data_IF_818587967728
#
_entry.id   IF_818587967728
#
_cell.length_a   1.000
_cell.length_b   1.000
_cell.length_c   1.000
_cell.angle_alpha   90.00
_cell.angle_beta   90.00
_cell.angle_gamma   90.00
#
_symmetry.space_group_name_H-M   'P 1'
#
loop_
_entity.id
_entity.type
_entity.pdbx_description
1 polymer ?
#
# COMPACT_ATOMS: atom_id res chain seq x y z
N UNK A 1 7.93 -2.83 15.41
CA UNK A 1 7.08 -3.64 15.11
C UNK A 1 7.29 -3.72 13.22
N UNK A 2 8.33 -4.68 12.67
CA UNK A 2 9.08 -4.31 11.37
C UNK A 2 8.28 -4.62 10.26
N UNK A 3 6.95 -5.34 10.50
CA UNK A 3 5.95 -5.03 9.15
C UNK A 3 5.45 -4.05 9.45
N UNK A 4 5.47 -2.95 9.63
CA UNK A 4 4.78 -2.24 9.18
C UNK A 4 5.82 -0.55 8.85
N UNK A 5 6.99 -1.16 8.92
CA UNK A 5 8.18 0.07 8.83
C UNK A 5 8.32 0.32 7.59
N UNK A 6 7.97 -0.55 6.01
CA UNK A 6 8.34 -0.09 4.79
C UNK A 6 7.29 1.25 4.13
N UNK A 7 6.38 1.64 5.23
CA UNK A 7 5.18 2.23 4.91
C UNK A 7 5.66 3.48 6.13
N UNK A 8 5.94 2.80 7.43
CA UNK A 8 6.18 4.04 8.48
C UNK A 8 7.26 4.77 8.51
N UNK A 9 8.80 4.10 8.16
CA UNK A 9 9.78 4.67 8.35
C UNK A 9 10.74 5.12 7.29
N UNK A 10 11.34 5.97 7.10
CA UNK A 10 11.74 6.59 6.01
C UNK A 10 13.16 5.42 5.33
N UNK A 11 13.58 5.19 6.59
CA UNK A 11 14.63 4.22 6.57
C UNK A 11 14.27 2.55 5.77
N UNK A 12 13.41 2.65 6.20
CA UNK A 12 13.14 0.67 5.38
C UNK A 12 11.99 1.31 3.94
N UNK A 13 10.96 2.60 3.95
CA UNK A 13 10.93 2.82 2.66
C UNK A 13 12.17 2.92 1.75
N UNK A 14 13.13 3.56 2.19
CA UNK A 14 14.36 3.66 0.98
C UNK A 14 14.69 2.57 0.75
N UNK A 15 14.95 1.48 1.67
CA UNK A 15 15.66 0.53 1.75
C UNK A 15 14.96 -0.75 1.07
N UNK A 16 13.70 -0.62 1.04
CA UNK A 16 13.08 -1.50 0.07
C UNK A 16 13.04 -1.04 -1.45
N UNK A 17 12.95 0.25 -1.37
CA UNK A 17 12.58 0.81 -2.80
C UNK A 17 14.35 0.79 -3.35
N UNK A 18 15.26 1.26 -2.73
CA UNK A 18 16.52 1.25 -3.57
C UNK A 18 16.86 -0.35 -4.00
N UNK A 19 16.40 -1.50 -3.25
CA UNK A 19 17.13 -2.45 -3.10
C UNK A 19 15.77 -3.80 -3.89
N UNK A 20 14.75 -3.18 -4.57
CA UNK A 20 13.21 -3.51 -5.69
C UNK A 20 12.92 -4.77 -4.65
N UNK A 21 12.96 -4.90 -2.61
CA UNK A 21 12.62 -5.58 -2.32
C UNK A 21 11.17 -5.92 -2.55
N UNK A 22 10.79 -7.77 -3.07
CA UNK A 22 9.82 -8.07 -3.73
C UNK A 22 8.98 -8.24 -2.67
N UNK A 23 7.12 -7.90 -2.65
CA UNK A 23 6.10 -8.06 -2.37
C UNK A 23 5.32 -9.38 -2.12
N UNK A 24 6.29 -10.09 -2.32
CA UNK A 24 5.57 -11.70 -2.57
C UNK A 24 5.86 -12.51 -1.14
N UNK A 25 4.97 -12.92 -1.13
CA UNK A 25 4.82 -14.16 -0.21
C UNK A 25 5.75 -15.63 -0.11
N UNK A 26 6.25 -15.57 0.64
CA UNK A 26 6.72 -17.28 0.81
C UNK A 26 6.26 -17.86 1.96
N UNK A 27 5.80 -19.20 1.40
CA UNK A 27 5.55 -20.26 2.67
C UNK A 27 6.85 -20.52 3.18
N UNK A 28 6.53 -20.56 4.26
CA UNK A 28 7.87 -21.26 5.70
C UNK A 28 7.83 -22.87 5.56
N UNK A 29 7.75 -23.65 4.88
CA UNK A 29 7.46 -25.05 5.12
C UNK A 29 7.48 -25.55 6.48
N UNK A 30 8.28 -24.83 7.28
CA UNK A 30 8.69 -25.99 8.60
C UNK A 30 7.64 -25.18 9.44
N UNK A 31 7.34 -23.59 9.59
CA UNK A 31 6.94 -23.29 10.17
C UNK A 31 5.19 -23.00 10.13
N UNK A 32 4.62 -23.74 8.85
CA UNK A 32 3.50 -23.37 8.13
C UNK A 32 3.07 -21.78 8.13
N UNK A 33 3.72 -20.98 7.92
CA UNK A 33 3.35 -19.44 7.90
C UNK A 33 3.64 -18.60 6.42
N UNK A 34 3.34 -17.97 6.23
CA UNK A 34 3.85 -17.08 5.26
C UNK A 34 4.78 -15.80 5.93
N UNK A 35 5.76 -15.70 4.91
CA UNK A 35 6.96 -13.95 5.23
C UNK A 35 6.34 -13.28 4.07
N UNK A 36 6.33 -12.36 4.17
CA UNK A 36 7.15 -11.51 3.15
C UNK A 36 8.55 -10.36 3.52
N UNK A 37 8.86 -10.78 2.57
CA UNK A 37 10.57 -9.69 2.45
C UNK A 37 10.30 -8.61 2.75
N UNK A 38 9.30 -7.87 1.98
CA UNK A 38 8.99 -6.44 2.08
C UNK A 38 8.40 -5.75 3.25
N UNK A 39 8.20 -6.62 4.12
CA UNK A 39 7.30 -6.48 5.44
C UNK A 39 8.31 -6.97 7.03
N UNK A 40 9.59 -7.39 6.35
CA UNK A 40 10.52 -7.84 7.19
C UNK A 40 11.74 -7.03 7.74
N UNK A 41 12.19 -5.73 6.76
CA UNK A 41 12.89 -5.00 6.69
C UNK A 41 13.66 -4.82 8.33
N UNK A 42 14.22 -5.58 8.39
CA UNK A 42 15.01 -5.17 9.86
C UNK A 42 15.73 -3.91 10.09
N UNK A 43 15.48 -2.29 10.70
CA UNK A 43 16.16 -1.75 10.43
C UNK A 43 16.49 -1.23 11.93
N UNK A 44 17.41 -0.88 12.58
CA UNK A 44 17.99 -1.01 13.77
C UNK A 44 17.40 -0.15 14.79
N UNK A 45 17.12 1.08 13.94
CA UNK A 45 16.29 2.32 14.21
C UNK A 45 15.13 2.72 13.19
N UNK A 46 13.93 3.07 13.89
CA UNK A 46 12.85 3.31 12.86
C UNK A 46 12.97 4.56 13.18
N UNK A 47 12.99 5.72 12.65
CA UNK A 47 12.88 6.84 12.00
C UNK A 47 11.40 7.35 11.92
N UNK A 48 11.08 8.24 11.64
CA UNK A 48 9.73 9.46 10.98
C UNK A 48 9.64 8.98 9.63
N UNK A 49 8.99 9.42 9.06
CA UNK A 49 8.87 9.82 7.62
C UNK A 49 8.99 11.44 7.49
N UNK A 50 10.01 11.28 6.73
CA UNK A 50 10.62 12.91 6.29
C UNK A 50 10.44 13.30 4.95
N UNK A 51 11.50 14.14 4.82
CA UNK A 51 11.46 14.58 3.28
C UNK A 51 12.38 13.32 2.37
N UNK A 52 13.20 12.80 3.03
CA UNK A 52 14.27 11.93 2.17
C UNK A 52 13.13 10.72 1.82
N UNK A 53 12.39 10.44 3.08
CA UNK A 53 11.36 9.33 2.02
C UNK A 53 10.42 9.66 0.52
N UNK A 54 10.50 10.60 0.40
CA UNK A 54 9.45 11.55 -0.93
C UNK A 54 11.08 12.20 -1.46
N UNK A 55 11.39 12.68 -1.78
CA UNK A 55 12.39 13.23 -1.80
C UNK A 55 13.87 12.41 -1.55
N UNK A 56 14.58 11.85 -2.83
CA UNK A 56 15.68 10.81 -2.28
C UNK A 56 15.83 10.17 -4.34
N UNK A 57 17.09 10.61 -4.38
CA UNK A 57 18.03 9.88 -5.63
C UNK A 57 18.76 8.63 -5.17
N UNK A 58 18.26 8.15 -3.92
CA UNK A 58 18.74 6.96 -3.28
C UNK A 58 20.20 7.19 -3.02
N UNK A 59 20.81 7.92 -2.84
CA UNK A 59 22.44 7.76 -2.45
C UNK A 59 22.76 7.99 -0.69
N UNK A 60 23.82 7.47 -0.65
CA UNK A 60 23.96 7.04 0.49
C UNK A 60 23.44 8.75 1.81
N UNK A 61 23.85 9.44 1.35
CA UNK A 61 23.69 10.96 1.67
C UNK A 61 22.68 11.67 1.23
N UNK A 62 21.89 12.07 1.80
CA UNK A 62 20.90 13.16 1.27
C UNK A 62 22.07 14.78 1.43
N UNK A 63 21.43 15.08 0.25
CA UNK A 63 21.33 16.50 -0.24
C UNK A 63 20.60 17.43 -0.65
N UNK A 64 21.06 18.49 -0.97
CA UNK A 64 20.05 19.61 -1.71
C UNK A 64 19.92 19.21 -2.97
N UNK A 65 20.51 18.19 -4.13
CA UNK A 65 20.14 18.01 -5.61
C UNK A 65 19.19 16.78 -5.42
N UNK A 66 18.89 16.24 -3.89
CA UNK A 66 18.00 15.12 -3.49
C UNK A 66 16.39 15.93 -3.77
N UNK A 67 16.21 17.07 -3.30
CA UNK A 67 15.31 18.32 -3.01
C UNK A 67 13.93 17.69 -4.47
N UNK A 68 14.59 18.09 -5.50
CA UNK A 68 13.61 17.29 -6.80
C UNK A 68 13.10 16.09 -6.86
N UNK A 69 14.00 15.21 -6.55
CA UNK A 69 14.08 14.36 -7.35
C UNK A 69 13.16 13.54 -6.25
N UNK A 70 12.26 12.42 -7.23
CA UNK A 70 11.23 11.68 -6.18
C UNK A 70 11.74 10.24 -6.24
N UNK A 71 11.81 9.58 -4.64
CA UNK A 71 12.31 8.42 -4.51
C UNK A 71 11.80 7.33 -4.96
N UNK A 72 10.88 7.40 -5.74
CA UNK A 72 10.29 6.35 -6.99
C UNK A 72 9.29 7.05 -7.72
N UNK A 73 9.00 6.50 -9.28
CA UNK A 73 7.75 6.64 -9.75
C UNK A 73 7.42 5.31 -9.86
N UNK A 74 8.00 4.51 -9.62
CA UNK A 74 7.88 2.76 -10.50
C UNK A 74 6.15 2.13 -9.86
N UNK A 75 6.05 1.73 -10.75
CA UNK A 75 4.56 0.90 -10.50
C UNK A 75 4.21 0.10 -9.26
N UNK A 76 3.29 0.24 -8.47
CA UNK A 76 3.40 -0.30 -7.22
C UNK A 76 2.59 -1.63 -7.14
N UNK A 77 3.57 -2.38 -7.15
CA UNK A 77 3.10 -4.24 -7.06
C UNK A 77 2.23 -3.78 -5.16
N UNK A 78 1.14 -4.27 -5.13
CA UNK A 78 0.43 -4.50 -4.15
C UNK A 78 0.56 -5.93 -3.14
N UNK A 79 1.04 -4.90 -1.81
CA UNK A 79 1.42 -6.19 -0.61
C UNK A 79 0.01 -6.83 -0.49
N UNK A 80 -0.74 -6.33 -0.39
CA UNK A 80 -2.20 -7.10 0.12
C UNK A 80 -2.51 -7.84 -0.73
N UNK A 81 -1.77 -8.65 -2.00
CA UNK A 81 -2.09 -9.71 -2.89
C UNK A 81 -1.02 -10.58 -3.28
N UNK A 82 0.15 -10.14 -2.43
CA UNK A 82 1.53 -10.88 -2.92
C UNK A 82 2.35 -10.30 -4.53
N UNK A 83 1.68 -9.28 -4.44
CA UNK A 83 2.46 -8.57 -6.03
C UNK A 83 1.91 -8.72 -7.00
N UNK A 84 0.36 -9.83 -6.68
CA UNK A 84 -0.33 -9.75 -8.09
C UNK A 84 -1.11 -8.93 -8.82
N UNK A 85 -1.12 -7.74 -8.04
CA UNK A 85 -2.10 -6.79 -8.74
C UNK A 85 -1.12 -5.37 -8.30
N UNK A 86 -0.71 -4.62 -9.88
CA UNK A 86 0.13 -3.29 -9.62
C UNK A 86 -1.19 -2.15 -9.92
N UNK A 87 -0.74 -1.32 -9.47
CA UNK A 87 -1.09 0.00 -9.54
C UNK A 87 -0.01 1.00 -10.32
N UNK A 88 -0.57 1.46 -11.08
CA UNK A 88 0.39 2.68 -12.42
C UNK A 88 -0.42 3.47 -12.59
N UNK A 89 -0.22 4.79 -11.67
CA UNK A 89 -0.75 5.95 -12.31
C UNK A 89 -0.05 6.78 -13.07
N UNK A 90 -0.37 6.82 -14.25
CA UNK A 90 0.25 7.30 -15.09
C UNK A 90 -0.14 8.75 -15.94
N UNK A 91 -1.18 9.21 -15.42
CA UNK A 91 -1.64 9.98 -16.45
C UNK A 91 -0.82 11.46 -15.36
N UNK A 92 -0.15 11.47 -14.69
CA UNK A 92 1.10 12.68 -14.08
C UNK A 92 2.08 12.38 -14.17
N UNK A 93 2.52 11.52 -15.08
CA UNK A 93 3.67 11.23 -14.80
C UNK A 93 4.24 10.11 -14.42
N UNK A 94 3.67 9.34 -13.77
CA UNK A 94 3.77 8.27 -12.21
C UNK A 94 3.79 8.90 -10.77
N UNK A 95 3.83 10.03 -10.83
CA UNK A 95 4.19 10.76 -9.45
C UNK A 95 3.34 10.36 -8.01
N UNK A 96 1.90 9.80 -8.26
CA UNK A 96 1.16 9.54 -7.46
C UNK A 96 1.44 7.73 -7.07
N UNK A 97 2.29 7.48 -8.38
CA UNK A 97 2.57 5.67 -7.25
C UNK A 97 3.60 6.20 -6.09
N UNK A 98 4.31 7.36 -5.78
CA UNK A 98 4.81 7.17 -4.86
C UNK A 98 4.09 7.05 -3.57
N UNK A 99 2.86 8.06 -3.72
CA UNK A 99 1.39 8.36 -2.58
C UNK A 99 1.50 6.75 -2.32
N UNK A 100 1.04 5.98 -3.39
CA UNK A 100 0.62 4.53 -3.51
C UNK A 100 1.19 3.36 -2.73
N UNK A 101 2.47 3.92 -3.06
CA UNK A 101 3.78 2.56 -2.03
C UNK A 101 2.84 2.37 -0.55
N UNK A 102 3.00 3.57 -0.04
CA UNK A 102 2.29 3.43 1.41
C UNK A 102 0.68 3.52 1.32
N UNK A 103 -0.06 3.78 0.92
CA UNK A 103 -1.58 4.14 0.68
C UNK A 103 -2.47 3.21 -0.41
N UNK A 104 -2.11 1.91 0.35
CA UNK A 104 -2.40 0.51 -0.43
C UNK A 104 -3.06 -0.01 1.09
N UNK A 105 -3.31 -1.27 0.65
CA UNK A 105 -3.97 -2.17 1.74
C UNK A 105 -3.09 -3.30 2.05
N UNK A 106 -2.81 -3.28 3.33
CA UNK A 106 -1.74 -4.20 3.88
C UNK A 106 -1.99 -5.72 3.66
N UNK A 107 -1.62 -7.04 3.65
CA UNK A 107 -1.22 -7.47 3.14
C UNK A 107 -2.57 -8.62 4.57
N UNK A 108 -4.12 -9.07 3.99
CA UNK A 108 -4.86 -9.62 4.73
C UNK A 108 -4.27 -11.01 5.90
N UNK A 109 -3.75 -11.22 6.81
CA UNK A 109 -3.69 -11.88 7.48
C UNK A 109 -4.78 -12.99 8.31
N UNK A 110 -4.87 -14.50 8.45
CA UNK A 110 -6.05 -14.74 9.02
C UNK A 110 -5.18 -15.09 10.06
N UNK A 111 -6.26 -14.61 11.21
CA UNK A 111 -5.77 -14.53 12.84
C UNK A 111 -4.46 -14.04 12.96
N UNK A 112 -4.04 -13.52 14.11
CA UNK A 112 -2.42 -13.40 14.70
C UNK A 112 -1.88 -14.49 15.13
N UNK A 113 -2.33 -15.68 15.09
CA UNK A 113 -2.13 -17.02 15.29
C UNK A 113 -1.19 -17.56 14.39
N UNK A 114 -2.09 -17.58 13.33
CA UNK A 114 -1.51 -18.95 12.08
C UNK A 114 -0.63 -18.06 10.91
N UNK A 115 -0.77 -16.88 10.80
CA UNK A 115 -0.29 -15.94 9.63
C UNK A 115 -1.09 -16.64 8.14
N UNK A 116 -2.13 -16.89 8.30
CA UNK A 116 -2.60 -17.65 7.30
C UNK A 116 -3.08 -16.36 6.45
N UNK A 117 -2.89 -16.34 4.92
CA UNK A 117 -3.47 -15.37 4.24
C UNK A 117 -5.09 -15.66 3.68
N UNK A 118 -5.62 -14.99 3.74
CA UNK A 118 -6.95 -14.97 3.10
C UNK A 118 -6.54 -15.87 1.53
N UNK A 119 -7.79 -16.95 1.64
CA UNK A 119 -8.03 -16.97 -0.57
C UNK A 119 -8.72 -16.13 -0.99
N UNK A 120 -8.43 -14.63 -1.38
CA UNK A 120 -9.41 -14.02 -2.37
C UNK A 120 -9.79 -14.78 -3.79
N UNK A 121 -9.18 -15.61 -4.40
CA UNK A 121 -9.92 -16.23 -5.41
C UNK A 121 -11.06 -17.34 -4.45
N UNK A 122 -10.96 -17.63 -3.69
CA UNK A 122 -12.35 -18.31 -2.74
C UNK A 122 -13.33 -17.36 -2.39
N UNK A 123 -12.80 -16.19 -2.43
CA UNK A 123 -14.04 -15.12 -1.89
C UNK A 123 -14.47 -14.77 -2.74
N UNK A 124 -13.53 -14.21 -3.86
CA UNK A 124 -13.91 -13.89 -5.14
C UNK A 124 -14.89 -15.23 -6.08
N UNK A 125 -14.92 -16.52 -5.94
CA UNK A 125 -15.86 -17.17 -6.07
C UNK A 125 -16.46 -18.23 -5.51
N UNK A 126 -16.60 -17.84 -4.15
CA UNK A 126 -17.58 -18.60 -3.53
C UNK A 126 -17.42 -17.51 -2.08
N UNK A 127 -18.44 -16.30 -2.30
CA UNK A 127 -18.35 -15.11 -1.09
C UNK A 127 -19.40 -15.70 -0.01
N UNK A 128 -20.27 -16.76 -0.16
CA UNK A 128 -20.79 -17.48 1.29
C UNK A 128 -20.33 -18.39 1.54
N UNK A 129 -19.31 -18.82 1.20
CA UNK A 129 -18.53 -20.48 1.75
C UNK A 129 -17.89 -19.78 2.99
N UNK A 130 -18.12 -20.38 4.07
CA UNK A 130 -17.35 -20.38 5.24
C UNK A 130 -16.13 -21.27 5.05
N UNK A 131 -14.81 -20.83 5.78
CA UNK A 131 -13.63 -21.28 5.75
C UNK A 131 -13.03 -22.05 6.99
N UNK A 132 -13.03 -23.15 6.75
CA UNK A 132 -12.07 -23.98 8.15
C UNK A 132 -10.55 -23.60 8.46
N UNK A 133 -10.90 -23.17 9.64
CA UNK A 133 -9.69 -22.93 10.22
C UNK A 133 -9.45 -23.79 11.27
N UNK A 134 -8.07 -24.52 10.67
CA UNK A 134 -8.01 -25.75 11.28
C UNK A 134 -7.27 -25.96 13.13
N UNK A 135 -6.87 -24.61 13.12
CA UNK A 135 -6.25 -24.27 14.49
C UNK A 135 -7.40 -24.65 15.41
N UNK A 136 -8.73 -23.78 15.21
CA UNK A 136 -10.14 -23.99 15.88
C UNK A 136 -10.96 -24.66 15.49
N UNK A 137 -11.00 -25.13 14.59
CA UNK A 137 -11.69 -26.65 14.21
C UNK A 137 -12.83 -26.00 13.76
N UNK A 138 -13.02 -24.58 13.50
CA UNK A 138 -14.45 -24.19 13.48
C UNK A 138 -14.46 -23.54 11.86
N UNK A 139 -15.57 -22.83 11.09
CA UNK A 139 -15.80 -22.38 9.76
C UNK A 139 -15.82 -21.16 10.35
N UNK A 140 -14.62 -20.08 9.87
CA UNK A 140 -14.67 -18.81 10.19
C UNK A 140 -14.48 -18.26 9.01
N UNK A 141 -15.63 -17.30 8.63
CA UNK A 141 -15.73 -15.65 8.24
C UNK A 141 -15.22 -14.96 9.27
N UNK A 142 -14.40 -14.71 9.60
CA UNK A 142 -14.17 -14.54 11.07
C UNK A 142 -13.01 -13.35 10.53
N UNK A 143 -13.11 -11.89 10.45
CA UNK A 143 -12.44 -10.64 10.01
C UNK A 143 -11.84 -10.67 11.49
N UNK A 144 -10.42 -10.96 11.79
CA UNK A 144 -9.46 -10.72 13.05
C UNK A 144 -9.33 -8.94 12.54
N UNK A 145 -8.66 -8.81 13.51
CA UNK A 145 -7.86 -7.73 14.00
C UNK A 145 -7.27 -7.14 12.87
N UNK A 146 -6.91 -8.02 11.79
CA UNK A 146 -5.65 -8.22 11.12
C UNK A 146 -6.15 -8.53 9.49
N UNK A 147 -7.39 -8.60 9.71
CA UNK A 147 -8.15 -8.83 8.08
C UNK A 147 -9.36 -7.70 7.67
N UNK A 148 -8.82 -6.52 7.99
CA UNK A 148 -9.50 -5.35 7.63
C UNK A 148 -8.40 -4.83 6.75
N UNK A 149 -9.10 -4.14 6.40
CA UNK A 149 -8.13 -2.81 5.08
C UNK A 149 -7.42 -1.89 5.95
N UNK A 150 -6.19 -1.53 5.87
CA UNK A 150 -5.65 -0.87 6.92
C UNK A 150 -6.14 0.45 6.58
N UNK A 151 -5.96 1.62 7.47
CA UNK A 151 -6.65 2.83 7.51
C UNK A 151 -5.29 3.63 5.93
N UNK A 152 -5.87 4.43 5.85
CA UNK A 152 -4.93 5.62 4.43
C UNK A 152 -5.20 4.52 3.30
N UNK A 153 -5.62 3.44 2.74
CA UNK A 153 -6.12 2.83 1.43
C UNK A 153 -6.69 3.59 0.23
N UNK A 154 -6.37 5.19 0.50
CA UNK A 154 -7.00 6.16 -0.49
C UNK A 154 -6.35 5.87 -1.85
N UNK A 155 -5.31 5.39 -2.13
CA UNK A 155 -5.07 4.60 -3.51
C UNK A 155 -5.43 3.91 -3.90
N UNK A 156 -5.43 3.00 -3.55
CA UNK A 156 -6.20 1.80 -3.61
C UNK A 156 -7.40 1.98 -4.53
N UNK A 157 -8.14 2.68 -2.90
CA UNK A 157 -9.52 3.32 -3.90
C UNK A 157 -9.84 4.23 -4.84
N UNK A 158 -8.71 5.29 -4.67
CA UNK A 158 -8.70 5.78 -6.39
C UNK A 158 -8.52 5.27 -7.55
N UNK A 159 -7.38 4.27 -7.27
CA UNK A 159 -6.87 3.15 -8.56
C UNK A 159 -8.06 2.67 -8.78
N UNK A 160 -9.43 2.22 -8.31
CA UNK A 160 -10.14 0.99 -8.14
C UNK A 160 -9.39 -0.27 -8.15
N UNK A 161 -8.73 -0.67 -7.08
CA UNK A 161 -7.88 -1.99 -6.83
C UNK A 161 -7.45 -2.32 -5.56
N UNK A 162 -7.43 -3.35 -5.44
CA UNK A 162 -7.35 -3.89 -3.87
C UNK A 162 -8.36 -4.10 -2.94
N UNK A 163 -9.64 -4.30 -3.90
CA UNK A 163 -10.75 -4.81 -3.38
C UNK A 163 -11.33 -6.15 -3.62
N UNK A 164 -11.86 -7.22 -3.05
CA UNK A 164 -12.57 -8.45 -3.80
C UNK A 164 -13.69 -7.93 -4.84
N UNK A 165 -12.90 -8.76 -5.80
CA UNK A 165 -13.97 -8.44 -7.38
C UNK A 165 -14.40 -10.23 -7.49
N UNK A 166 -15.93 -9.79 -7.41
CA UNK A 166 -16.90 -10.73 -7.75
C UNK A 166 -16.95 -11.16 -8.95
N UNK A 167 -17.59 -12.49 -8.74
CA UNK A 167 -17.58 -13.12 -10.30
C UNK A 167 -18.79 -12.62 -10.66
N UNK A 168 -18.91 -11.93 -12.58
CA UNK A 168 -20.37 -11.54 -12.67
C UNK A 168 -20.18 -10.88 -14.08
N UNK A 169 -21.07 -10.79 -14.62
CA UNK A 169 -21.13 -9.30 -15.48
C UNK A 169 -20.09 -8.09 -15.48
N UNK A 170 -19.98 -7.73 -14.45
CA UNK A 170 -19.33 -6.31 -14.24
C UNK A 170 -18.06 -5.98 -14.51
N UNK A 171 -17.52 -5.46 -15.07
CA UNK A 171 -16.51 -4.85 -15.16
C UNK A 171 -15.98 -4.00 -14.14
N UNK A 172 -15.06 -4.14 -13.43
CA UNK A 172 -14.08 -3.58 -11.96
C UNK A 172 -13.03 -2.42 -13.01
N UNK A 173 -12.94 -1.42 -13.32
CA UNK A 173 -12.80 -0.56 -13.45
C UNK A 173 -11.44 0.91 -12.77
N UNK A 174 -10.59 1.33 -13.06
CA UNK A 174 -9.89 2.44 -12.27
C UNK A 174 -11.23 3.51 -12.14
N UNK A 175 -10.50 4.14 -10.61
CA UNK A 175 -12.08 5.47 -10.48
C UNK A 175 -11.76 6.77 -11.99
N UNK A 176 -12.56 7.16 -12.54
CA UNK A 176 -12.04 8.21 -13.44
C UNK A 176 -11.80 9.31 -13.35
N UNK A 177 -11.02 9.38 -11.72
CA UNK A 177 -10.57 10.95 -11.28
C UNK A 177 -8.74 10.26 -11.51
N UNK A 178 -8.79 8.72 -12.39
CA UNK A 178 -6.93 8.94 -12.48
C UNK A 178 -7.06 8.98 -13.54
N UNK A 179 -7.99 9.44 -14.40
CA UNK A 179 -7.39 10.19 -15.75
C UNK A 179 -7.65 11.64 -15.89
N UNK A 180 -8.24 12.50 -14.50
CA UNK A 180 -8.61 13.72 -14.83
C UNK A 180 -7.78 14.54 -13.63
N UNK A 181 -6.97 13.50 -12.66
CA UNK A 181 -6.28 13.79 -11.65
C UNK A 181 -5.42 13.50 -10.87
N UNK A 182 -4.09 13.63 -9.67
CA UNK A 182 -3.34 13.32 -8.97
C UNK A 182 -3.58 13.04 -7.59
N UNK A 183 -2.85 12.49 -7.07
CA UNK A 183 -3.19 12.27 -5.92
C UNK A 183 -2.71 13.91 -5.06
N UNK A 184 -1.32 14.79 -6.08
CA UNK A 184 -1.25 16.10 -5.39
C UNK A 184 -2.17 17.12 -5.97
N UNK A 185 -2.45 17.14 -7.26
CA UNK A 185 -3.45 18.14 -7.57
C UNK A 185 -4.68 18.29 -6.37
N UNK A 186 -5.19 17.62 -5.39
CA UNK A 186 -5.88 17.68 -4.41
C UNK A 186 -5.09 17.77 -3.05
N UNK A 187 -3.80 17.21 -2.82
CA UNK A 187 -3.46 17.01 -1.14
C UNK A 187 -2.39 17.81 -1.24
N UNK A 188 -1.83 18.70 -2.17
CA UNK A 188 -0.26 19.27 -2.11
C UNK A 188 -0.91 20.42 -3.12
N UNK A 189 -2.27 20.77 -3.22
CA UNK A 189 -2.24 21.80 -4.24
C UNK A 189 -2.22 22.99 -3.36
N UNK A 190 -2.12 24.56 -4.21
CA UNK A 190 -1.66 25.50 -3.21
C UNK A 190 -1.88 25.78 -2.09
N UNK A 191 -0.96 26.04 -1.49
CA UNK A 191 -0.81 25.81 0.33
C UNK A 191 -1.84 26.93 0.56
N UNK A 192 -3.00 27.13 1.43
CA UNK A 192 -3.33 28.21 2.32
C UNK A 192 -3.83 27.96 3.72
N UNK A 193 -3.19 28.42 4.68
CA UNK A 193 -2.65 27.87 6.08
C UNK A 193 -2.30 26.53 6.01
N UNK A 194 -3.51 26.20 7.06
CA UNK A 194 -2.67 24.64 7.31
C UNK A 194 -3.11 23.52 5.90
N UNK A 195 -3.72 23.52 5.06
CA UNK A 195 -4.21 22.82 3.94
C UNK A 195 -3.75 23.47 2.33
N UNK A 196 -3.39 21.85 1.83
CA UNK A 196 -2.38 21.92 0.81
C UNK A 196 -1.15 21.92 1.31
N UNK A 197 0.24 22.07 -0.29
CA UNK A 197 1.41 21.85 -0.03
C UNK A 197 1.45 20.49 0.98
N UNK A 198 2.63 20.43 1.52
CA UNK A 198 3.89 19.88 2.21
C UNK A 198 2.49 19.33 3.82
N UNK A 199 1.74 20.25 3.85
CA UNK A 199 0.43 19.38 4.98
C UNK A 199 -0.44 18.56 4.67
N UNK A 200 -0.32 18.33 3.00
CA UNK A 200 -1.16 17.03 2.77
C UNK A 200 -2.62 16.81 3.23
N UNK A 201 -3.01 18.29 3.58
CA UNK A 201 -4.65 18.32 4.05
C UNK A 201 -5.86 18.64 2.72
N UNK A 202 -6.31 17.96 2.56
CA UNK A 202 -6.99 18.18 1.30
C UNK A 202 -8.63 19.19 1.79
N UNK A 203 -8.95 18.56 3.27
CA UNK A 203 -9.93 19.22 3.64
C UNK A 203 -10.05 20.75 3.74
N UNK A 204 -11.21 20.95 2.82
CA UNK A 204 -11.40 22.63 2.96
C UNK A 204 -10.50 23.56 1.43
N UNK A 205 -9.96 22.58 0.83
CA UNK A 205 -9.11 23.24 -0.71
C UNK A 205 -10.09 22.51 -1.61
N UNK A 206 -10.81 23.90 -1.46
CA UNK A 206 -11.76 23.53 -2.75
C UNK A 206 -11.47 23.67 -3.79
N UNK A 207 -10.12 24.80 -3.93
CA UNK A 207 -9.19 24.90 -5.35
C UNK A 207 -8.77 23.79 -5.91
N UNK A 208 -8.43 23.06 -5.42
CA UNK A 208 -7.80 21.48 -5.39
C UNK A 208 -9.00 20.26 -6.14
N UNK A 209 -10.01 21.11 -6.46
CA UNK A 209 -11.03 20.21 -6.41
C UNK A 209 -11.62 20.63 -7.40
N UNK A 210 -11.39 21.85 -8.09
CA UNK A 210 -11.75 22.27 -9.75
C UNK A 210 -10.70 22.53 -10.34
#
# INVERSE_FOLDING_TARGET
NTGCTPCHASEAFLYVTKNNVPVEFVLNTTTNKYSNPYATVATASIGEISCVTCHSSLHTTYTTADLPALTTVAPVKMTFNGGAQTIDLAADGHISNLCVKCHQPRPFTNSATNGNVLNYDSLKNFPTATFYDPARSVNVLKPGYRTHTHYGTAGAVYAGKGGIEFAGTETYTNSPHTAAASCQDCHMATQTNRVGGHTFFATGNVAGCN
#
